data_IF_782751557495
#
_entry.id   IF_782751557495
#
_cell.length_a   1.000
_cell.length_b   1.000
_cell.length_c   1.000
_cell.angle_alpha   90.00
_cell.angle_beta   90.00
_cell.angle_gamma   90.00
#
_symmetry.space_group_name_H-M   'P 1'
#
loop_
_entity.id
_entity.type
_entity.pdbx_description
1 polymer ?
#
# COMPACT_ATOMS: atom_id res chain seq x y z
N UNK A 1 -11.69 32.97 6.14
CA UNK A 1 -11.38 32.08 4.91
C UNK A 1 -9.69 31.60 5.05
N UNK A 2 -9.33 32.73 4.93
CA UNK A 2 -7.52 32.65 5.09
C UNK A 2 -6.79 31.74 5.76
N UNK A 3 -7.76 31.23 7.21
CA UNK A 3 -7.69 30.36 7.87
C UNK A 3 -7.65 28.48 7.25
N UNK A 4 -8.71 28.45 6.14
CA UNK A 4 -9.02 27.40 5.73
C UNK A 4 -7.84 27.22 4.64
N UNK A 5 -7.71 28.33 3.82
CA UNK A 5 -6.93 27.86 2.90
C UNK A 5 -5.33 28.06 3.29
N UNK A 6 -4.82 28.55 4.15
CA UNK A 6 -3.66 27.98 4.99
C UNK A 6 -3.46 26.20 5.45
N UNK A 7 -4.54 25.88 5.90
CA UNK A 7 -4.75 24.38 6.26
C UNK A 7 -4.37 23.66 5.17
N UNK A 8 -5.05 23.86 4.39
CA UNK A 8 -5.42 23.11 3.23
C UNK A 8 -4.49 22.82 2.87
N UNK A 9 -2.95 24.51 2.23
CA UNK A 9 -1.71 24.32 1.72
C UNK A 9 -0.97 23.31 2.80
N UNK A 10 -1.06 23.60 4.04
CA UNK A 10 -0.27 23.01 4.82
C UNK A 10 -0.37 21.31 5.01
N UNK A 11 -1.13 20.93 4.78
CA UNK A 11 -1.78 19.63 4.77
C UNK A 11 -1.36 18.63 3.37
N UNK A 12 -1.43 19.70 2.05
CA UNK A 12 -0.51 19.02 0.77
C UNK A 12 0.44 19.26 1.04
N UNK A 13 1.19 20.01 1.63
CA UNK A 13 2.81 20.39 2.02
C UNK A 13 3.29 19.12 2.44
N UNK A 14 2.40 18.81 3.74
CA UNK A 14 2.89 18.06 4.67
C UNK A 14 2.57 16.35 3.55
N UNK A 15 1.70 16.34 3.04
CA UNK A 15 1.58 15.17 2.36
C UNK A 15 2.41 14.89 1.59
N UNK A 16 2.84 15.98 0.95
CA UNK A 16 3.84 15.89 -0.22
C UNK A 16 5.27 15.48 0.47
N UNK A 17 5.37 15.92 1.47
CA UNK A 17 6.58 15.67 2.36
C UNK A 17 6.41 14.28 2.74
N UNK A 18 5.51 14.00 3.19
CA UNK A 18 5.83 12.59 4.04
C UNK A 18 5.54 11.44 2.52
N UNK A 19 5.17 11.90 1.33
CA UNK A 19 5.35 10.49 0.22
C UNK A 19 6.99 11.15 -0.50
N UNK A 20 7.68 12.21 -0.42
CA UNK A 20 8.66 12.20 -0.94
C UNK A 20 9.97 11.57 0.15
N UNK A 21 9.94 11.81 1.49
CA UNK A 21 10.74 11.40 2.43
C UNK A 21 10.47 9.88 2.86
N UNK A 22 9.12 9.13 2.48
CA UNK A 22 9.16 7.55 2.79
C UNK A 22 9.77 6.81 1.70
N UNK A 23 11.02 5.66 1.82
CA UNK A 23 11.00 5.41 0.85
C UNK A 23 10.62 3.54 0.19
N UNK A 24 9.47 3.67 1.57
CA UNK A 24 8.32 2.56 1.28
C UNK A 24 6.94 3.23 0.96
N UNK A 25 6.87 4.27 0.00
CA UNK A 25 5.41 5.00 0.08
C UNK A 25 5.09 4.14 -1.25
N UNK A 26 4.28 4.23 -1.87
CA UNK A 26 3.67 3.95 -3.09
C UNK A 26 4.32 3.89 -4.41
N UNK A 27 4.56 5.01 -4.02
CA UNK A 27 5.01 5.68 -5.31
C UNK A 27 6.54 4.99 -5.80
N UNK A 28 7.00 4.35 -4.64
CA UNK A 28 8.36 3.44 -5.01
C UNK A 28 8.11 2.10 -5.50
N UNK A 29 7.19 1.26 -5.58
CA UNK A 29 6.35 -0.06 -5.83
C UNK A 29 6.99 0.14 -7.45
N UNK A 30 8.10 -1.15 -7.10
CA UNK A 30 8.77 -1.89 -8.13
C UNK A 30 7.68 -3.29 -8.87
N UNK A 31 7.16 -3.99 -7.74
CA UNK A 31 6.83 -5.22 -8.05
C UNK A 31 5.78 -5.68 -6.92
N UNK A 32 5.03 -6.46 -7.43
CA UNK A 32 4.13 -7.25 -6.71
C UNK A 32 3.59 -8.71 -7.27
N UNK A 33 4.19 -8.97 -6.58
CA UNK A 33 4.56 -10.60 -7.11
C UNK A 33 3.56 -12.15 -5.76
N UNK A 34 2.70 -12.83 -6.69
CA UNK A 34 2.11 -13.69 -5.70
C UNK A 34 3.07 -14.74 -5.42
N UNK A 35 2.78 -15.39 -4.10
CA UNK A 35 4.04 -16.86 -3.97
C UNK A 35 3.05 -18.03 -4.33
N UNK A 36 3.72 -18.84 -4.75
CA UNK A 36 3.02 -20.25 -4.93
C UNK A 36 3.40 -21.00 -3.78
N UNK A 37 2.90 -22.06 -3.41
CA UNK A 37 3.09 -22.70 -2.21
C UNK A 37 4.76 -23.59 -2.75
N UNK A 38 5.58 -24.21 -1.68
CA UNK A 38 6.93 -24.43 -2.19
C UNK A 38 7.63 -23.19 -2.93
N UNK A 39 9.13 -23.43 -3.67
CA UNK A 39 9.83 -22.79 -3.86
C UNK A 39 9.41 -21.46 -5.20
N UNK A 40 9.91 -20.22 -4.03
CA UNK A 40 9.92 -19.01 -5.39
C UNK A 40 11.37 -18.66 -5.66
N UNK A 41 11.96 -18.79 -7.09
CA UNK A 41 12.85 -18.14 -6.71
C UNK A 41 13.39 -16.70 -7.04
N UNK A 42 14.05 -15.97 -6.74
CA UNK A 42 13.95 -14.74 -6.72
C UNK A 42 15.38 -13.95 -7.61
N UNK A 43 15.57 -13.31 -8.39
CA UNK A 43 16.38 -13.00 -8.86
C UNK A 43 16.68 -11.36 -10.37
N UNK A 44 17.90 -11.41 -10.95
CA UNK A 44 17.87 -10.59 -12.56
C UNK A 44 17.45 -11.62 -13.51
N UNK A 45 17.80 -12.64 -13.31
CA UNK A 45 17.38 -13.62 -14.43
C UNK A 45 16.10 -14.44 -14.94
N UNK A 46 15.75 -13.90 -15.70
CA UNK A 46 14.55 -14.21 -16.51
C UNK A 46 13.83 -16.03 -16.32
N UNK A 47 14.96 -16.59 -15.62
CA UNK A 47 14.49 -18.07 -15.61
C UNK A 47 14.30 -18.11 -13.55
N UNK A 48 13.73 -17.03 -13.45
CA UNK A 48 13.36 -16.64 -11.58
C UNK A 48 11.83 -16.98 -12.09
N UNK A 49 11.33 -17.32 -10.36
CA UNK A 49 9.58 -17.10 -10.15
C UNK A 49 9.78 -15.20 -10.03
N UNK A 50 10.36 -14.67 -10.04
CA UNK A 50 9.92 -13.24 -9.22
C UNK A 50 11.71 -12.19 -9.85
N UNK A 51 11.09 -12.20 -11.13
CA UNK A 51 12.27 -11.16 -12.19
C UNK A 51 12.20 -10.05 -11.84
N UNK A 52 13.16 -9.28 -11.40
CA UNK A 52 13.84 -7.88 -11.47
C UNK A 52 15.07 -7.43 -12.18
N UNK A 53 15.02 -6.58 -12.91
CA UNK A 53 16.83 -6.29 -13.43
C UNK A 53 17.43 -5.68 -12.40
N UNK A 54 16.79 -5.11 -11.42
CA UNK A 54 17.15 -4.30 -9.40
C UNK A 54 17.79 -5.00 -8.84
N UNK A 55 17.71 -6.46 -9.01
CA UNK A 55 18.53 -7.24 -8.22
C UNK A 55 19.85 -7.36 -8.60
N UNK A 56 20.60 -7.46 -7.27
CA UNK A 56 21.77 -7.39 -7.39
C UNK A 56 22.69 -8.87 -8.60
N UNK A 57 22.04 -9.55 -8.58
CA UNK A 57 22.49 -10.92 -8.76
C UNK A 57 21.40 -11.60 -9.60
N UNK A 58 21.58 -12.69 -11.34
CA UNK A 58 21.23 -13.46 -11.52
C UNK A 58 19.98 -14.16 -10.78
N UNK A 59 20.61 -15.17 -9.84
CA UNK A 59 20.11 -15.84 -8.62
C UNK A 59 20.45 -15.00 -7.28
N UNK A 60 19.37 -14.94 -6.33
CA UNK A 60 19.25 -14.19 -5.27
C UNK A 60 18.82 -15.29 -4.08
N UNK A 61 18.68 -15.78 -4.14
CA UNK A 61 17.74 -17.03 -3.43
C UNK A 61 16.46 -17.28 -3.89
N UNK A 62 15.60 -17.76 -2.44
CA UNK A 62 14.19 -18.54 -2.80
C UNK A 62 13.61 -18.04 -1.43
N UNK A 63 11.95 -17.52 -1.59
CA UNK A 63 11.07 -17.90 -0.77
C UNK A 63 10.26 -19.24 -0.64
N UNK A 64 10.43 -19.42 0.14
CA UNK A 64 9.79 -21.12 0.48
C UNK A 64 8.40 -20.71 0.98
N UNK A 65 7.24 -21.23 0.24
CA UNK A 65 5.83 -20.98 1.10
C UNK A 65 5.60 -21.99 1.55
N UNK A 66 5.06 -22.83 2.95
CA UNK A 66 4.74 -23.87 3.36
C UNK A 66 3.58 -23.54 4.78
N UNK A 67 2.50 -24.41 4.49
CA UNK A 67 1.38 -23.92 5.31
C UNK A 67 1.11 -22.79 5.90
N UNK A 68 1.22 -21.79 4.58
CA UNK A 68 0.82 -20.33 5.04
C UNK A 68 2.34 -19.21 5.43
N UNK A 69 3.18 -19.90 6.24
CA UNK A 69 4.46 -19.19 6.36
C UNK A 69 5.21 -19.28 5.13
N UNK A 70 6.02 -18.36 5.64
CA UNK A 70 6.74 -17.55 3.96
C UNK A 70 8.51 -17.97 5.15
N UNK A 71 9.44 -18.50 4.83
CA UNK A 71 10.68 -18.76 4.82
C UNK A 71 12.07 -18.14 3.86
N UNK A 72 12.79 -16.94 3.94
CA UNK A 72 13.30 -16.56 2.98
C UNK A 72 14.78 -17.70 3.40
N UNK A 73 15.68 -18.28 2.09
CA UNK A 73 16.36 -18.80 2.21
C UNK A 73 17.30 -18.14 0.74
N UNK A 74 18.52 -17.01 1.17
CA UNK A 74 19.38 -16.49 0.14
C UNK A 74 20.29 -17.67 -0.22
N UNK A 75 21.03 -17.45 -1.42
CA UNK A 75 22.52 -17.97 -1.79
C UNK A 75 23.51 -17.29 -0.87
N UNK A 76 24.21 -18.08 -0.31
CA UNK A 76 25.79 -17.86 0.39
C UNK A 76 26.42 -16.50 0.34
N UNK A 77 26.49 -16.32 -0.75
CA UNK A 77 27.04 -15.47 -1.13
C UNK A 77 26.40 -13.67 -1.18
N UNK A 78 25.11 -13.96 -0.81
CA UNK A 78 23.99 -12.33 -1.17
C UNK A 78 24.06 -11.84 0.54
N UNK A 79 24.32 -10.64 0.47
CA UNK A 79 24.10 -10.18 1.92
C UNK A 79 22.53 -9.39 1.66
N UNK A 80 21.46 -10.20 2.02
CA UNK A 80 20.54 -9.94 2.47
C UNK A 80 20.27 -9.63 4.31
N UNK A 81 19.88 -7.94 4.15
CA UNK A 81 19.13 -8.20 6.02
C UNK A 81 17.95 -8.19 6.31
N UNK A 82 17.32 -9.14 6.35
CA UNK A 82 16.30 -9.27 7.22
C UNK A 82 16.05 -9.92 8.48
N UNK A 83 14.73 -9.92 9.26
CA UNK A 83 14.44 -10.25 10.62
C UNK A 83 13.61 -11.91 10.31
N UNK A 84 13.21 -12.23 11.16
CA UNK A 84 12.34 -13.69 11.53
C UNK A 84 13.10 -14.56 10.13
N UNK A 85 12.62 -15.95 10.46
CA UNK A 85 12.71 -16.70 9.79
C UNK A 85 11.77 -18.51 10.03
N UNK A 86 10.84 -18.41 10.38
CA UNK A 86 9.42 -16.99 9.10
C UNK A 86 9.56 -15.97 9.27
N UNK A 87 8.98 -15.62 8.57
CA UNK A 87 8.64 -14.16 7.97
C UNK A 87 7.55 -13.34 8.41
N UNK A 88 7.25 -12.77 9.65
CA UNK A 88 6.09 -11.94 9.48
C UNK A 88 5.38 -10.82 8.65
N UNK A 89 4.21 -11.33 8.54
CA UNK A 89 3.64 -10.42 7.38
C UNK A 89 3.02 -9.26 7.76
N UNK A 90 2.61 -8.62 6.54
CA UNK A 90 1.67 -7.33 6.93
C UNK A 90 0.24 -7.65 7.26
N UNK A 91 0.00 -8.59 8.09
CA UNK A 91 -0.77 -9.08 9.36
C UNK A 91 -0.77 -9.27 10.76
N UNK A 92 0.81 -8.16 10.96
CA UNK A 92 1.37 -8.13 11.90
C UNK A 92 1.71 -6.37 12.03
N UNK A 93 1.85 -5.83 12.94
CA UNK A 93 2.29 -4.78 12.85
C UNK A 93 4.05 -4.48 13.24
N UNK A 94 4.52 -5.91 13.44
CA UNK A 94 6.08 -6.02 13.12
C UNK A 94 6.36 -6.55 11.89
N UNK A 95 5.58 -6.86 10.56
CA UNK A 95 5.99 -7.07 9.53
C UNK A 95 7.75 -6.46 9.28
N UNK A 96 7.98 -8.18 8.86
CA UNK A 96 9.73 -7.77 8.42
C UNK A 96 9.91 -7.22 7.15
N UNK A 97 11.16 -6.70 7.57
CA UNK A 97 11.52 -5.90 6.20
C UNK A 97 12.82 -6.58 5.85
N UNK A 98 12.98 -7.21 4.51
CA UNK A 98 14.09 -8.10 3.60
C UNK A 98 14.48 -6.73 3.00
N UNK A 99 15.85 -6.30 3.88
CA UNK A 99 16.85 -5.69 2.21
C UNK A 99 17.90 -6.11 1.76
N UNK A 100 17.95 -6.14 0.32
CA UNK A 100 19.04 -6.13 -1.36
C UNK A 100 18.92 -5.20 -2.02
N UNK A 101 20.66 -4.47 -1.64
CA UNK A 101 20.94 -3.47 -2.54
C UNK A 101 19.79 -2.51 -2.15
N UNK A 102 19.16 -2.13 -3.30
CA UNK A 102 18.63 -0.49 -3.50
C UNK A 102 17.21 -0.96 -2.70
N UNK A 103 16.54 -2.01 -2.78
CA UNK A 103 15.28 -3.50 -2.80
C UNK A 103 15.69 -3.28 -1.64
N UNK A 104 14.04 -2.91 -0.75
CA UNK A 104 13.36 -3.27 0.18
C UNK A 104 12.09 -4.23 -0.10
N UNK A 105 11.46 -5.37 0.39
CA UNK A 105 10.73 -5.87 0.52
C UNK A 105 9.79 -6.42 1.57
N UNK A 106 8.36 -6.66 1.52
CA UNK A 106 8.01 -7.65 2.57
C UNK A 106 6.50 -8.40 2.21
N UNK A 107 6.39 -9.76 2.61
CA UNK A 107 5.20 -10.76 2.63
C UNK A 107 3.92 -9.56 2.92
N UNK A 108 2.80 -9.47 1.95
CA UNK A 108 1.93 -8.82 2.62
C UNK A 108 0.65 -10.10 2.54
N UNK A 109 -0.48 -10.31 2.93
CA UNK A 109 -1.51 -11.20 2.79
C UNK A 109 -2.24 -10.66 2.21
N UNK A 110 -3.24 -11.08 0.96
CA UNK A 110 -4.01 -10.64 -0.35
C UNK A 110 -4.82 -11.88 -0.62
N UNK A 111 -6.61 -11.87 -0.28
CA UNK A 111 -7.59 -12.93 -0.44
C UNK A 111 -6.57 -14.10 0.09
N UNK A 112 -6.34 -13.90 1.53
CA UNK A 112 -5.68 -14.93 2.17
C UNK A 112 -3.92 -15.80 1.37
N UNK A 113 -4.06 -15.60 0.27
CA UNK A 113 -2.29 -15.84 0.08
C UNK A 113 -1.73 -14.89 -0.16
N UNK A 114 0.19 -15.16 0.23
CA UNK A 114 1.18 -14.08 0.39
C UNK A 114 1.33 -14.06 -1.09
N UNK A 115 2.18 -12.65 -1.30
CA UNK A 115 2.35 -11.82 -2.15
C UNK A 115 3.74 -11.31 -1.78
N UNK A 116 4.98 -11.23 -2.34
CA UNK A 116 5.64 -9.87 -2.16
C UNK A 116 5.80 -8.86 -2.62
N UNK A 117 5.94 -7.86 -1.91
CA UNK A 117 5.50 -6.44 -2.22
C UNK A 117 7.27 -6.09 -2.07
N UNK A 118 7.81 -4.96 -3.29
CA UNK A 118 9.01 -4.85 -3.93
C UNK A 118 8.88 -3.23 -3.86
N UNK A 119 10.20 -2.40 -3.33
CA UNK A 119 10.41 -1.04 -3.33
C UNK A 119 11.74 -0.89 -3.96
N UNK A 120 11.57 0.14 -4.89
CA UNK A 120 13.24 0.19 -4.92
C UNK A 120 13.35 1.68 -4.18
N UNK A 121 13.94 1.52 -3.66
CA UNK A 121 14.71 3.43 -2.78
C UNK A 121 15.19 4.27 -3.53
N UNK A 122 15.77 4.10 -4.59
CA UNK A 122 16.46 4.65 -5.63
C UNK A 122 16.01 4.76 -6.87
N UNK A 123 14.60 4.14 -7.19
CA UNK A 123 13.52 4.34 -8.14
C UNK A 123 13.42 5.90 -8.69
N UNK A 124 13.95 6.20 -10.23
CA UNK A 124 13.69 7.20 -10.76
C UNK A 124 12.55 7.64 -10.60
N UNK A 125 11.12 7.11 -9.76
CA UNK A 125 10.11 8.13 -9.75
C UNK A 125 10.53 8.68 -8.53
N UNK A 126 10.85 8.41 -7.57
CA UNK A 126 10.71 9.33 -6.35
C UNK A 126 11.79 10.51 -6.78
N UNK A 127 12.99 10.45 -7.50
CA UNK A 127 13.76 11.75 -7.98
C UNK A 127 12.42 12.41 -8.74
N UNK A 128 11.62 11.65 -9.71
CA UNK A 128 10.92 12.95 -10.18
C UNK A 128 9.82 13.40 -9.58
N UNK A 129 9.38 12.61 -8.35
CA UNK A 129 8.25 13.48 -7.31
C UNK A 129 8.35 14.62 -6.85
N UNK A 130 7.44 15.35 -7.49
CA UNK A 130 7.74 17.18 -7.33
C UNK A 130 6.68 17.93 -6.66
N UNK A 131 5.57 16.70 -5.65
CA UNK A 131 4.90 17.43 -5.48
C UNK A 131 2.78 16.21 -6.16
N UNK A 132 1.96 16.20 -5.62
CA UNK A 132 1.05 16.06 -5.90
C UNK A 132 0.16 17.41 -7.22
N UNK A 133 -0.42 16.85 -8.04
CA UNK A 133 -1.19 17.92 -8.59
C UNK A 133 -2.51 17.78 -7.80
N UNK A 134 -3.05 19.02 -7.26
CA UNK A 134 -3.82 19.36 -6.48
C UNK A 134 -4.95 20.48 -7.30
N UNK A 135 -6.47 20.27 -7.31
CA UNK A 135 -7.23 21.23 -7.82
C UNK A 135 -7.34 22.30 -7.09
N UNK A 136 -7.59 23.72 -7.51
CA UNK A 136 -7.66 25.36 -6.94
C UNK A 136 -8.31 24.88 -5.25
N UNK A 137 -7.76 25.55 -4.26
CA UNK A 137 -9.20 25.63 -3.17
C UNK A 137 -9.44 26.92 -3.28
N UNK A 138 -10.99 26.15 -3.08
CA UNK A 138 -11.97 26.53 -3.27
C UNK A 138 -13.04 26.45 -1.80
N UNK A 139 -13.32 27.64 -1.36
CA UNK A 139 -13.59 27.53 -0.04
C UNK A 139 -15.53 27.24 -0.38
N UNK A 140 -15.85 27.39 -1.20
CA UNK A 140 -17.23 26.88 -1.77
C UNK A 140 -17.51 25.26 -1.60
N UNK A 141 -16.19 24.60 -1.63
CA UNK A 141 -16.31 23.18 -1.52
C UNK A 141 -16.09 22.71 0.12
N UNK A 142 -15.94 23.95 0.82
CA UNK A 142 -15.76 23.81 2.36
C UNK A 142 -17.14 23.22 3.13
N UNK A 143 -17.74 22.17 3.00
CA UNK A 143 -19.34 21.95 3.19
C UNK A 143 -19.44 21.48 4.64
N UNK A 144 -20.66 22.35 5.17
CA UNK A 144 -20.83 21.12 6.69
C UNK A 144 -21.85 20.62 6.41
N UNK A 145 -21.79 19.61 6.34
CA UNK A 145 -23.08 17.62 6.26
C UNK A 145 -23.48 17.47 7.44
N UNK A 146 -24.88 16.99 7.75
CA UNK A 146 -25.45 16.69 8.16
C UNK A 146 -25.50 15.07 8.25
N UNK A 147 -24.54 14.28 9.65
CA UNK A 147 -24.55 12.93 9.49
C UNK A 147 -25.50 12.41 9.97
N UNK A 148 -26.07 11.96 9.09
CA UNK A 148 -27.47 10.83 9.29
C UNK A 148 -27.00 8.85 9.31
N UNK A 149 -27.07 8.68 10.62
CA UNK A 149 -26.48 7.46 10.99
C UNK A 149 -27.84 6.37 10.72
N UNK A 150 -27.15 5.09 10.25
CA UNK A 150 -28.07 4.07 10.28
C UNK A 150 -28.13 3.64 11.32
N UNK A 151 -29.20 3.07 12.10
CA UNK A 151 -29.94 1.85 13.38
C UNK A 151 -28.67 0.88 13.53
N UNK A 152 -28.30 0.76 12.60
CA UNK A 152 -27.26 -0.28 12.55
C UNK A 152 -26.48 -0.32 11.21
N UNK A 153 -25.06 -1.01 11.42
CA UNK A 153 -24.23 -0.91 9.92
C UNK A 153 -24.85 -2.02 8.61
N UNK A 154 -24.89 -1.36 7.80
CA UNK A 154 -25.58 -1.95 6.72
C UNK A 154 -24.05 -2.78 5.73
N UNK A 155 -23.95 -3.68 5.83
CA UNK A 155 -23.11 -4.77 5.16
C UNK A 155 -23.03 -4.57 3.78
N UNK A 156 -22.04 -4.45 2.83
CA UNK A 156 -22.01 -4.58 1.67
C UNK A 156 -20.98 -5.66 0.74
N UNK A 157 -20.90 -6.07 -0.13
CA UNK A 157 -19.64 -6.34 -0.43
C UNK A 157 -19.25 -5.50 -1.64
N UNK A 158 -17.86 -5.18 -1.55
CA UNK A 158 -16.91 -4.76 -2.54
C UNK A 158 -15.71 -5.51 -3.41
N UNK A 159 -15.74 -5.18 -4.40
CA UNK A 159 -14.87 -5.91 -5.63
C UNK A 159 -13.93 -5.18 -5.26
N UNK A 160 -12.58 -5.19 -4.70
CA UNK A 160 -11.46 -4.88 -4.92
C UNK A 160 -10.45 -4.91 -6.38
N UNK A 161 -9.60 -3.94 -6.93
CA UNK A 161 -9.23 -4.20 -8.47
C UNK A 161 -8.16 -5.50 -8.54
N UNK A 162 -8.17 -6.20 -7.39
CA UNK A 162 -7.48 -7.33 -7.24
C UNK A 162 -8.18 -8.25 -7.69
N UNK A 163 -9.42 -8.25 -7.81
CA UNK A 163 -10.82 -9.12 -7.73
C UNK A 163 -11.32 -9.85 -6.15
N UNK A 164 -10.92 -9.63 -5.10
CA UNK A 164 -11.06 -9.69 -4.01
C UNK A 164 -12.28 -9.31 -3.68
N UNK A 165 -13.49 -10.03 -3.20
CA UNK A 165 -14.68 -9.75 -2.47
C UNK A 165 -14.35 -9.28 -1.23
N UNK A 166 -14.58 -8.61 -0.33
CA UNK A 166 -14.61 -8.09 1.00
C UNK A 166 -15.59 -6.89 1.31
N UNK A 167 -16.29 -7.55 2.77
CA UNK A 167 -17.39 -7.23 3.25
C UNK A 167 -16.91 -5.69 3.99
N UNK A 168 -17.80 -4.91 3.45
CA UNK A 168 -17.35 -3.57 4.50
C UNK A 168 -18.90 -3.28 5.06
N UNK A 169 -18.88 -2.37 6.07
CA UNK A 169 -20.17 -1.86 6.59
C UNK A 169 -19.99 -0.08 6.52
N UNK A 170 -21.19 0.02 5.70
CA UNK A 170 -21.73 1.46 5.95
C UNK A 170 -22.51 1.87 7.10
N UNK A 171 -22.08 3.06 7.71
CA UNK A 171 -22.50 3.70 8.96
C UNK A 171 -23.62 4.84 8.74
N UNK A 172 -24.02 5.22 7.16
CA UNK A 172 -25.36 6.21 7.43
C UNK A 172 -24.76 7.06 6.21
N UNK A 173 -25.45 8.42 6.22
CA UNK A 173 -25.13 8.88 4.81
C UNK A 173 -24.57 10.53 5.44
N UNK A 174 -23.71 11.33 4.98
CA UNK A 174 -23.35 12.59 4.86
C UNK A 174 -24.33 13.31 4.49
N UNK A 175 -25.52 14.00 3.87
CA UNK A 175 -25.78 14.92 3.39
C UNK A 175 -26.15 16.15 3.73
N UNK A 176 -25.44 17.23 2.44
CA UNK A 176 -25.33 18.29 2.44
C UNK A 176 -25.63 19.30 0.83
N UNK A 177 -25.44 20.61 0.76
CA UNK A 177 -25.93 20.60 -0.63
C UNK A 177 -24.34 21.56 -1.08
N UNK A 178 -24.64 21.25 -2.16
CA UNK A 178 -23.58 22.04 -2.96
C UNK A 178 -23.92 23.04 -4.69
N UNK A 179 -23.47 24.09 -4.26
CA UNK A 179 -23.67 24.64 -5.62
C UNK A 179 -25.17 24.62 -6.14
N UNK A 180 -26.27 24.54 -5.08
CA UNK A 180 -27.43 24.62 -4.93
C UNK A 180 -28.37 23.00 -5.12
N UNK A 181 -27.34 22.13 -5.42
CA UNK A 181 -27.85 20.72 -5.74
C UNK A 181 -27.87 19.72 -4.13
N UNK A 182 -28.85 19.13 -3.98
CA UNK A 182 -28.39 18.09 -2.53
C UNK A 182 -28.00 17.16 -2.86
N UNK A 183 -26.47 17.11 -1.92
CA UNK A 183 -25.95 15.86 -2.41
C UNK A 183 -25.79 14.68 -1.03
N UNK A 184 -25.43 13.68 -1.23
CA UNK A 184 -25.37 12.43 0.06
C UNK A 184 -24.27 11.66 -0.44
N UNK A 185 -23.09 11.86 0.48
CA UNK A 185 -21.96 10.64 0.67
C UNK A 185 -22.40 10.04 1.63
N UNK A 186 -22.27 8.36 0.88
CA UNK A 186 -22.20 7.41 1.83
C UNK A 186 -21.43 7.18 2.62
N UNK A 187 -21.30 6.89 4.21
CA UNK A 187 -20.18 6.94 4.58
C UNK A 187 -19.81 5.56 5.53
N UNK A 188 -18.53 4.78 4.73
CA UNK A 188 -18.31 3.48 5.35
C UNK A 188 -17.19 3.56 6.80
N UNK A 189 -17.31 2.60 7.49
CA UNK A 189 -16.69 2.46 8.50
C UNK A 189 -15.26 1.81 8.04
N UNK A 190 -14.21 2.58 8.15
CA UNK A 190 -12.34 3.03 8.22
C UNK A 190 -12.45 1.24 8.69
N UNK A 191 -11.91 0.32 8.31
CA UNK A 191 -11.41 -0.36 8.88
C UNK A 191 -9.96 -0.23 9.15
N UNK A 192 -9.58 -0.19 10.83
CA UNK A 192 -8.38 -0.26 11.46
C UNK A 192 -8.16 -1.64 11.71
N UNK A 193 -6.74 -1.63 11.02
CA UNK A 193 -5.66 -2.48 11.83
C UNK A 193 -5.46 -2.40 12.92
#
# INVERSE_FOLDING_TARGET
MENYIQQITNLRQQKDQDVASNSLHWINLVGLFPLKDGENTFGSDENNDIILPQFPNPLCGSFIVQDSEVTLQPKAEIKIDFRGNPLKTDASDEADLINIASLAMKIIIRGGRPMLRIWDREAEQKNHFTGFHYYPIKPEYKVTAKFVRYDSPKPIIITEVIGTQVEKFLLGEAQFTLNGHSCTLIAEKKWRQ
#
